data_IF_934652927062
#
_entry.id   IF_934652927062
#
_cell.length_a   1.000
_cell.length_b   1.000
_cell.length_c   1.000
_cell.angle_alpha   90.00
_cell.angle_beta   90.00
_cell.angle_gamma   90.00
#
_symmetry.space_group_name_H-M   'P 1'
#
loop_
_entity.id
_entity.type
_entity.pdbx_description
1 polymer ?
#
# COMPACT_ATOMS: atom_id res chain seq x y z
N UNK A 1 -31.88 22.82 -1.01
CA UNK A 1 -31.05 22.64 0.61
C UNK A 1 -29.77 23.11 -0.55
N UNK A 2 -29.19 24.47 -0.01
CA UNK A 2 -27.78 24.46 -0.44
C UNK A 2 -26.95 23.20 0.35
N UNK A 3 -25.85 22.69 -0.41
CA UNK A 3 -25.29 21.70 0.60
C UNK A 3 -24.04 22.48 0.41
N UNK A 4 -23.14 22.87 1.82
CA UNK A 4 -22.31 23.59 2.80
C UNK A 4 -21.19 22.42 2.87
N UNK A 5 -20.03 22.86 2.64
CA UNK A 5 -18.57 22.27 2.44
C UNK A 5 -18.43 21.72 3.98
N UNK A 6 -17.49 21.13 4.47
CA UNK A 6 -16.66 21.25 5.84
C UNK A 6 -15.43 21.40 5.25
N UNK A 7 -14.96 21.30 4.21
CA UNK A 7 -13.59 21.30 3.63
C UNK A 7 -13.37 21.60 2.42
N UNK A 8 -13.16 22.47 1.68
CA UNK A 8 -12.62 23.09 0.80
C UNK A 8 -11.11 23.04 0.38
N UNK A 9 -10.87 22.02 -0.99
CA UNK A 9 -9.34 22.39 -1.52
C UNK A 9 -9.68 22.88 -3.07
N UNK A 10 -8.57 24.08 -2.92
CA UNK A 10 -8.57 24.65 -4.05
C UNK A 10 -7.23 25.09 -4.32
N UNK A 11 -6.96 26.34 -5.68
CA UNK A 11 -6.03 26.06 -6.55
C UNK A 11 -5.33 25.08 -6.62
N UNK A 12 -5.75 24.02 -7.15
CA UNK A 12 -4.97 22.29 -7.32
C UNK A 12 -5.30 21.86 -8.70
N UNK A 13 -4.63 20.87 -9.07
CA UNK A 13 -5.38 20.30 -10.29
C UNK A 13 -5.38 18.99 -9.81
N UNK A 14 -7.05 18.88 -9.79
CA UNK A 14 -7.63 17.61 -9.08
C UNK A 14 -8.08 16.36 -10.60
N UNK A 15 -7.33 15.93 -9.88
CA UNK A 15 -7.69 14.80 -11.14
C UNK A 15 -9.30 13.82 -11.01
N UNK A 16 -10.14 14.05 -11.21
CA UNK A 16 -11.49 13.15 -10.74
C UNK A 16 -11.69 11.78 -11.48
N UNK A 17 -10.98 11.48 -12.47
CA UNK A 17 -11.06 10.37 -13.20
C UNK A 17 -12.84 10.02 -13.33
N UNK A 18 -13.45 11.19 -13.83
CA UNK A 18 -14.98 11.82 -14.53
C UNK A 18 -14.32 11.43 -15.89
N UNK A 19 -14.73 10.76 -17.02
CA UNK A 19 -14.36 11.07 -18.41
C UNK A 19 -15.17 12.50 -19.23
N UNK A 20 -16.40 12.80 -18.33
CA UNK A 20 -16.70 14.40 -18.95
C UNK A 20 -15.86 15.39 -18.28
N UNK A 21 -15.44 15.19 -17.01
CA UNK A 21 -14.87 16.12 -16.33
C UNK A 21 -13.63 15.88 -15.54
N UNK A 22 -12.41 15.59 -16.85
CA UNK A 22 -11.15 14.63 -15.99
C UNK A 22 -10.11 15.63 -14.87
N UNK A 23 -10.58 16.66 -14.56
CA UNK A 23 -9.84 17.97 -14.53
C UNK A 23 -10.69 18.46 -13.84
N UNK A 24 -10.33 19.03 -12.57
CA UNK A 24 -11.00 20.54 -11.68
C UNK A 24 -9.89 21.20 -11.22
N UNK A 25 -9.99 22.32 -10.39
CA UNK A 25 -9.37 23.47 -10.23
C UNK A 25 -9.50 23.80 -8.28
N UNK A 26 -10.46 22.61 -8.27
CA UNK A 26 -10.99 22.81 -6.38
C UNK A 26 -11.89 21.63 -6.42
N UNK A 27 -12.05 21.19 -5.53
CA UNK A 27 -13.05 20.17 -4.52
C UNK A 27 -13.94 20.55 -2.80
N UNK A 28 -14.92 20.51 -3.38
CA UNK A 28 -15.63 20.71 -1.95
C UNK A 28 -16.33 19.55 -1.41
N UNK A 29 -16.24 19.21 -0.18
CA UNK A 29 -16.14 17.81 0.61
C UNK A 29 -16.89 18.27 1.78
N UNK A 30 -17.62 17.45 1.93
CA UNK A 30 -18.88 17.40 3.08
C UNK A 30 -18.70 15.75 3.85
N UNK A 31 -18.87 15.73 5.42
CA UNK A 31 -18.87 14.24 5.48
C UNK A 31 -18.20 13.05 4.98
N UNK A 32 -16.84 13.51 5.00
CA UNK A 32 -16.52 12.28 3.78
C UNK A 32 -16.26 12.18 2.45
N UNK A 33 -17.55 13.13 1.76
CA UNK A 33 -17.80 12.79 0.33
C UNK A 33 -17.70 14.00 -0.52
N UNK A 34 -17.50 13.90 -1.79
CA UNK A 34 -17.27 14.99 -2.33
C UNK A 34 -18.89 15.44 -3.17
N UNK A 35 -18.68 16.59 -2.70
CA UNK A 35 -20.08 17.35 -3.07
C UNK A 35 -19.70 17.79 -4.65
N UNK A 36 -19.09 18.58 -5.28
CA UNK A 36 -18.14 19.00 -6.27
C UNK A 36 -17.28 18.86 -6.89
N UNK A 37 -16.92 18.70 -7.94
CA UNK A 37 -15.56 19.22 -8.21
C UNK A 37 -15.63 20.21 -9.49
N UNK A 38 -14.55 21.23 -9.72
CA UNK A 38 -14.54 22.25 -10.51
C UNK A 38 -13.73 23.40 -11.06
N UNK A 39 -14.25 24.60 -11.10
CA UNK A 39 -13.24 25.52 -11.08
C UNK A 39 -13.37 26.22 -9.44
N UNK A 40 -12.45 26.72 -9.68
CA UNK A 40 -12.74 27.21 -7.88
C UNK A 40 -13.71 27.85 -7.80
N UNK A 41 -14.55 29.33 -8.63
CA UNK A 41 -15.63 30.00 -8.65
C UNK A 41 -16.81 29.15 -7.93
N UNK A 42 -17.10 28.35 -8.65
CA UNK A 42 -18.17 27.09 -8.66
C UNK A 42 -17.64 26.40 -6.89
N UNK A 43 -16.78 26.08 -6.66
CA UNK A 43 -16.43 25.50 -5.83
C UNK A 43 -16.56 26.52 -4.31
N UNK A 44 -16.28 27.20 -4.40
CA UNK A 44 -16.19 28.16 -3.35
C UNK A 44 -17.16 29.34 -3.25
N UNK A 45 -18.37 28.78 -4.10
CA UNK A 45 -19.93 28.79 -3.58
C UNK A 45 -20.69 28.00 -2.37
N UNK A 46 -19.96 26.99 -2.26
CA UNK A 46 -20.42 25.46 -1.04
C UNK A 46 -19.52 26.31 0.02
N UNK A 47 -18.51 27.24 0.42
CA UNK A 47 -18.41 27.83 1.47
C UNK A 47 -19.70 28.38 2.47
N UNK A 48 -19.07 28.34 3.51
CA UNK A 48 -20.32 28.48 4.39
C UNK A 48 -18.99 28.67 5.93
N UNK A 49 -19.72 29.36 6.89
CA UNK A 49 -19.11 29.59 8.23
C UNK A 49 -19.05 28.72 8.69
N UNK A 50 -17.43 28.30 8.93
CA UNK A 50 -16.76 27.28 9.64
C UNK A 50 -16.59 26.03 8.57
N UNK A 51 -16.41 26.18 7.41
CA UNK A 51 -15.58 25.85 6.06
C UNK A 51 -14.09 25.78 6.24
N UNK A 52 -13.62 24.79 6.46
CA UNK A 52 -12.12 24.78 6.19
C UNK A 52 -11.38 24.89 4.35
N UNK A 53 -10.89 25.97 4.45
CA UNK A 53 -10.36 25.96 2.80
C UNK A 53 -9.11 25.89 3.05
N UNK A 54 -8.45 25.21 2.32
CA UNK A 54 -6.84 24.72 2.19
C UNK A 54 -6.26 25.26 0.70
N UNK A 55 -5.32 26.00 0.49
CA UNK A 55 -4.79 26.36 -1.31
C UNK A 55 -3.77 25.12 -1.32
N UNK A 56 -4.10 24.72 -2.05
CA UNK A 56 -3.48 23.66 -2.76
C UNK A 56 -1.99 24.29 -3.54
N UNK A 57 -1.81 25.51 -3.97
CA UNK A 57 -0.83 26.36 -4.73
C UNK A 57 -0.24 25.58 -5.73
N UNK A 58 -1.01 24.91 -6.93
CA UNK A 58 -0.67 24.27 -8.14
C UNK A 58 -0.31 22.76 -7.83
N UNK A 59 -0.44 22.46 -6.36
CA UNK A 59 -0.18 20.86 -6.47
C UNK A 59 -1.36 19.75 -7.21
N UNK A 60 -1.25 18.47 -7.18
CA UNK A 60 -1.89 17.32 -7.62
C UNK A 60 -2.35 16.69 -6.74
N UNK A 61 -4.32 16.73 -6.62
CA UNK A 61 -4.90 16.22 -6.30
C UNK A 61 -5.52 14.78 -7.10
N UNK A 62 -4.91 13.36 -6.72
CA UNK A 62 -5.21 12.17 -7.42
C UNK A 62 -6.51 11.87 -6.42
N UNK A 63 -7.26 10.43 -6.18
CA UNK A 63 -8.10 10.06 -6.17
C UNK A 63 -7.22 8.98 -5.06
N UNK A 64 -7.86 8.12 -3.94
CA UNK A 64 -6.81 7.83 -3.02
C UNK A 64 -6.42 6.32 -3.58
N UNK A 65 -5.65 5.85 -3.34
CA UNK A 65 -5.01 5.15 -4.12
C UNK A 65 -6.04 3.14 -3.80
N UNK A 66 -6.52 2.59 -4.85
CA UNK A 66 -6.82 1.62 -4.09
C UNK A 66 -6.22 0.20 -4.75
N UNK A 67 -5.79 -0.56 -3.72
CA UNK A 67 -5.52 -1.52 -3.39
C UNK A 67 -6.36 -2.93 -3.38
N UNK A 68 -6.80 -3.17 -5.06
CA UNK A 68 -8.06 -4.34 -4.86
C UNK A 68 -7.47 -5.97 -4.25
N UNK A 69 -6.40 -5.89 -4.16
CA UNK A 69 -5.86 -7.68 -4.00
C UNK A 69 -4.68 -7.08 -2.89
N UNK A 70 -4.70 -7.17 -1.57
CA UNK A 70 -3.39 -7.64 -0.77
C UNK A 70 -3.83 -8.20 0.36
N UNK A 71 -2.73 -8.91 0.46
CA UNK A 71 -2.49 -9.96 1.40
C UNK A 71 -1.93 -9.43 3.02
N UNK A 72 -2.85 -8.25 3.37
CA UNK A 72 -2.42 -7.43 4.42
C UNK A 72 -1.71 -8.01 5.79
N UNK A 73 -2.51 -8.93 6.19
CA UNK A 73 -2.36 -9.66 7.24
C UNK A 73 -0.65 -10.63 7.44
N UNK A 74 -0.32 -10.90 5.86
CA UNK A 74 0.94 -11.88 5.78
C UNK A 74 1.85 -10.81 5.97
N UNK A 75 1.69 -9.49 5.12
CA UNK A 75 2.64 -8.65 4.99
C UNK A 75 3.00 -8.00 6.24
N UNK A 76 2.18 -7.87 6.95
CA UNK A 76 2.75 -7.55 8.30
C UNK A 76 2.83 -7.66 9.58
N UNK A 77 2.38 -9.29 9.46
CA UNK A 77 3.11 -10.35 10.45
C UNK A 77 3.98 -11.13 10.45
N UNK A 78 4.09 -11.58 8.69
CA UNK A 78 5.67 -12.03 8.77
C UNK A 78 6.19 -11.40 7.73
N UNK A 79 6.42 -10.15 7.48
CA UNK A 79 7.61 -9.10 7.03
C UNK A 79 8.76 -9.42 7.50
N UNK A 80 8.90 -9.42 9.08
CA UNK A 80 9.74 -10.03 9.73
C UNK A 80 10.53 -11.12 9.75
N UNK A 81 9.98 -12.40 9.62
CA UNK A 81 10.14 -13.79 9.36
C UNK A 81 10.73 -14.26 7.52
N UNK A 82 9.91 -13.19 6.54
CA UNK A 82 10.11 -13.50 5.60
C UNK A 82 11.97 -12.73 5.34
N UNK A 83 12.70 -13.95 4.58
CA UNK A 83 13.94 -13.59 3.76
C UNK A 83 14.40 -12.61 2.60
N UNK A 84 14.66 -11.84 2.77
CA UNK A 84 14.92 -11.39 1.34
C UNK A 84 16.68 -11.28 0.69
N UNK A 85 16.32 -12.48 -0.15
CA UNK A 85 17.29 -12.69 -0.85
C UNK A 85 17.98 -11.43 -2.45
N UNK A 86 17.37 -10.42 -2.26
CA UNK A 86 17.06 -10.07 -3.33
C UNK A 86 19.06 -9.49 -3.24
N UNK A 87 20.17 -9.56 -4.31
CA UNK A 87 21.33 -9.47 -4.10
C UNK A 87 22.23 -10.39 -3.47
N UNK A 88 21.57 -11.37 -3.06
CA UNK A 88 22.90 -12.69 -2.18
C UNK A 88 22.94 -13.05 -3.90
N UNK A 89 24.87 -13.40 -3.50
CA UNK A 89 25.54 -13.92 -4.89
C UNK A 89 25.33 -15.23 -4.81
N UNK A 90 25.44 -16.42 -3.91
CA UNK A 90 25.31 -17.90 -3.99
C UNK A 90 24.15 -18.18 -3.39
N UNK A 91 24.04 -19.82 -3.68
CA UNK A 91 22.89 -20.53 -2.71
C UNK A 91 23.49 -21.04 -1.52
N UNK A 92 24.71 -20.78 -1.09
CA UNK A 92 25.29 -21.63 0.07
C UNK A 92 25.00 -20.20 1.16
N UNK A 93 24.92 -18.90 0.43
CA UNK A 93 24.45 -17.71 1.80
C UNK A 93 22.69 -17.90 1.63
N UNK A 94 22.22 -18.21 0.85
CA UNK A 94 20.83 -18.02 0.76
C UNK A 94 20.20 -19.68 1.88
N UNK A 95 21.09 -20.43 1.73
CA UNK A 95 20.57 -21.94 2.49
C UNK A 95 21.50 -21.02 3.71
N UNK A 96 22.67 -20.39 4.26
CA UNK A 96 22.94 -20.05 5.53
C UNK A 96 21.69 -19.28 6.07
N UNK A 97 21.31 -18.42 5.39
CA UNK A 97 20.70 -17.38 5.67
C UNK A 97 19.02 -17.72 5.82
N UNK A 98 18.74 -19.27 5.60
CA UNK A 98 17.78 -19.37 5.84
C UNK A 98 17.93 -20.68 7.12
N UNK A 99 18.69 -21.16 7.60
CA UNK A 99 18.75 -21.86 8.50
C UNK A 99 19.09 -20.83 10.08
N UNK A 100 19.99 -19.49 9.71
CA UNK A 100 20.12 -18.76 10.40
C UNK A 100 18.51 -18.08 11.19
N UNK A 101 17.50 -18.15 10.10
CA UNK A 101 16.53 -17.69 10.37
C UNK A 101 15.66 -18.46 11.20
N UNK A 102 15.15 -19.61 10.53
CA UNK A 102 14.53 -21.25 11.32
C UNK A 102 15.26 -20.95 12.64
N UNK A 103 16.36 -21.09 13.01
CA UNK A 103 17.20 -21.03 14.17
C UNK A 103 16.50 -20.45 15.73
N UNK A 104 16.47 -18.69 14.46
CA UNK A 104 16.31 -17.68 16.15
C UNK A 104 14.67 -17.60 15.36
N UNK A 105 13.72 -18.73 15.04
CA UNK A 105 12.01 -17.75 14.59
C UNK A 105 11.66 -19.00 16.01
N UNK A 106 10.78 -18.19 16.90
CA UNK A 106 9.91 -19.16 18.13
C UNK A 106 8.88 -20.11 17.49
N UNK A 107 8.63 -21.34 17.92
CA UNK A 107 7.47 -22.64 17.17
C UNK A 107 6.42 -21.68 17.45
N UNK A 108 6.00 -20.70 18.17
CA UNK A 108 4.66 -20.52 18.44
C UNK A 108 4.39 -18.93 17.35
N UNK A 109 5.38 -18.28 16.53
CA UNK A 109 5.45 -17.69 15.44
C UNK A 109 4.44 -17.99 14.47
N UNK A 110 4.96 -19.31 13.83
CA UNK A 110 4.34 -19.70 12.46
C UNK A 110 2.55 -20.00 12.91
N UNK A 111 2.01 -19.58 12.66
CA UNK A 111 0.70 -19.70 12.40
C UNK A 111 0.47 -20.69 11.32
N UNK A 112 1.23 -21.83 11.23
CA UNK A 112 0.43 -23.38 10.87
C UNK A 112 -0.18 -23.94 12.10
N UNK A 113 -1.84 -23.80 11.48
CA UNK A 113 -2.40 -24.90 12.42
C UNK A 113 -1.86 -26.31 12.85
N UNK A 114 -1.62 -26.62 13.47
CA UNK A 114 -0.97 -28.03 13.42
C UNK A 114 -0.13 -28.51 12.67
N UNK A 115 0.86 -28.58 13.06
CA UNK A 115 2.15 -29.88 13.25
C UNK A 115 3.68 -29.33 13.58
N UNK A 116 4.25 -29.86 13.99
CA UNK A 116 5.65 -29.44 14.82
C UNK A 116 6.18 -29.86 13.55
N UNK A 117 6.96 -28.70 12.88
CA UNK A 117 7.97 -28.76 11.91
C UNK A 117 9.03 -29.57 11.83
N UNK A 118 9.08 -31.03 12.20
CA UNK A 118 10.20 -31.98 12.34
C UNK A 118 10.70 -32.94 11.54
N UNK A 119 10.47 -32.20 10.02
CA UNK A 119 11.31 -32.45 8.70
C UNK A 119 10.57 -31.54 8.02
N UNK A 120 11.03 -30.97 7.41
CA UNK A 120 10.67 -30.48 5.89
C UNK A 120 11.73 -30.98 4.97
N UNK A 121 11.23 -32.35 4.25
CA UNK A 121 11.86 -32.71 3.33
C UNK A 121 13.18 -32.05 2.12
N UNK A 122 14.41 -31.74 2.64
CA UNK A 122 15.06 -30.90 1.74
C UNK A 122 15.10 -31.91 0.57
N UNK A 123 14.50 -32.08 -0.08
CA UNK A 123 14.59 -32.69 -1.26
C UNK A 123 16.37 -32.82 -1.85
N UNK A 124 17.16 -33.69 -1.59
CA UNK A 124 18.50 -33.87 -1.99
C UNK A 124 18.98 -33.88 -3.31
N UNK A 125 18.70 -32.34 -4.32
CA UNK A 125 18.94 -32.53 -5.33
C UNK A 125 19.83 -30.73 -5.41
N UNK A 126 20.68 -30.69 -4.23
CA UNK A 126 21.35 -29.91 -4.65
C UNK A 126 23.04 -30.46 -4.48
N UNK A 127 23.42 -31.31 -4.17
CA UNK A 127 24.63 -32.05 -4.45
C UNK A 127 25.36 -32.56 -5.25
N UNK A 128 24.54 -32.48 -6.16
CA UNK A 128 24.86 -33.68 -7.02
C UNK A 128 25.72 -32.74 -8.55
N UNK A 129 25.67 -32.33 -9.09
CA UNK A 129 26.75 -31.40 -9.82
C UNK A 129 27.61 -29.97 -9.91
N UNK A 130 28.11 -30.98 -9.09
CA UNK A 130 29.44 -30.63 -9.23
C UNK A 130 30.71 -31.45 -9.00
N UNK A 131 30.87 -32.43 -10.57
CA UNK A 131 31.42 -33.83 -10.71
C UNK A 131 31.46 -33.40 -12.59
N UNK A 132 32.54 -32.59 -12.95
CA UNK A 132 32.51 -32.77 -14.63
C UNK A 132 34.16 -33.02 -14.14
N UNK A 133 34.66 -34.72 -14.70
CA UNK A 133 35.93 -34.94 -15.79
C UNK A 133 35.41 -36.14 -16.04
#
# INVERSE_FOLDING_TARGET
MSQTATLILTHGRVHTLDRQNPLADAVAIADGKILAAGSHDRIMSFAADGTQIIDLKGHTVIPGLNDSHLHLIRGGLNYNLELRWEGVPSLADALRMLKDQADRTPVAAVGTGGRRLERIPVRRTADADAGGA
#
